data_IF_094341779095
#
_entry.id   IF_094341779095
#
_cell.length_a   1.000
_cell.length_b   1.000
_cell.length_c   1.000
_cell.angle_alpha   90.00
_cell.angle_beta   90.00
_cell.angle_gamma   90.00
#
_symmetry.space_group_name_H-M   'P 1'
#
loop_
_entity.id
_entity.type
_entity.pdbx_description
1 polymer ?
#
# COMPACT_ATOMS: atom_id res chain seq x y z
N UNK A 1 -15.05 1.76 13.75
CA UNK A 1 -15.69 0.27 14.20
C UNK A 1 -15.00 0.01 15.22
N UNK A 2 -15.89 -0.60 16.12
CA UNK A 2 -15.35 -1.22 17.68
C UNK A 2 -15.82 -2.36 17.26
N UNK A 3 -14.69 -3.78 17.77
CA UNK A 3 -15.30 -4.99 17.12
C UNK A 3 -15.88 -5.90 18.09
N UNK A 4 -17.40 -6.14 18.15
CA UNK A 4 -17.66 -7.28 19.56
C UNK A 4 -17.98 -8.17 19.42
N UNK A 5 -17.78 -8.84 17.94
CA UNK A 5 -17.86 -10.24 18.23
C UNK A 5 -17.36 -10.48 16.49
N UNK A 6 -16.67 -12.44 16.45
CA UNK A 6 -16.09 -12.92 15.48
C UNK A 6 -16.48 -14.02 15.49
N UNK A 7 -16.92 -14.28 13.69
CA UNK A 7 -17.46 -15.48 13.51
C UNK A 7 -16.91 -16.13 12.57
N UNK A 8 -16.31 -17.82 12.60
CA UNK A 8 -15.38 -17.67 11.51
C UNK A 8 -16.33 -19.11 10.79
N UNK A 9 -16.49 -19.68 9.40
CA UNK A 9 -17.13 -20.21 8.63
C UNK A 9 -15.98 -20.81 7.94
N UNK A 10 -16.12 -22.60 8.08
CA UNK A 10 -15.22 -22.93 7.25
C UNK A 10 -16.00 -23.05 5.77
N UNK A 11 -15.86 -22.81 4.85
CA UNK A 11 -15.64 -22.87 3.25
C UNK A 11 -15.49 -24.39 2.99
N UNK A 12 -16.28 -25.75 2.76
CA UNK A 12 -16.07 -26.82 2.10
C UNK A 12 -16.67 -26.57 0.99
N UNK A 13 -16.69 -26.25 -0.05
CA UNK A 13 -16.92 -26.28 -1.40
C UNK A 13 -15.81 -26.10 -2.82
N UNK A 14 -16.18 -25.65 -4.03
CA UNK A 14 -15.63 -25.57 -4.82
C UNK A 14 -14.30 -25.18 -4.95
N UNK A 15 -13.95 -23.87 -3.84
CA UNK A 15 -12.67 -23.49 -3.60
C UNK A 15 -13.29 -23.45 -2.13
N UNK A 16 -11.99 -24.13 -1.54
CA UNK A 16 -11.85 -24.57 -0.13
C UNK A 16 -11.06 -23.20 0.45
N UNK A 17 -11.66 -22.68 1.20
CA UNK A 17 -11.27 -21.25 2.52
C UNK A 17 -12.16 -21.26 3.88
N UNK A 18 -11.74 -20.28 3.85
CA UNK A 18 -12.39 -19.54 5.62
C UNK A 18 -13.20 -18.35 5.31
N UNK A 19 -14.12 -18.25 5.88
CA UNK A 19 -14.64 -16.59 5.36
C UNK A 19 -15.11 -16.26 7.47
N UNK A 20 -14.42 -14.88 7.19
CA UNK A 20 -14.41 -14.91 9.12
C UNK A 20 -15.33 -13.54 8.94
N UNK A 21 -16.00 -13.44 9.74
CA UNK A 21 -16.70 -12.08 9.69
C UNK A 21 -16.59 -11.82 11.11
N UNK A 22 -16.50 -10.51 11.02
CA UNK A 22 -16.28 -9.38 12.22
C UNK A 22 -17.38 -8.35 12.54
N UNK A 23 -18.14 -7.98 13.92
CA UNK A 23 -19.21 -7.53 14.06
C UNK A 23 -18.79 -6.38 14.33
N UNK A 24 -19.01 -4.90 14.30
CA UNK A 24 -18.97 -3.99 14.65
C UNK A 24 -20.21 -3.57 16.16
N UNK A 25 -19.95 -2.97 17.33
CA UNK A 25 -21.39 -2.21 18.21
C UNK A 25 -21.87 -1.24 17.20
N UNK A 26 -21.82 -0.75 15.88
CA UNK A 26 -22.90 0.09 15.48
C UNK A 26 -23.53 -0.87 14.60
N UNK A 27 -23.70 -2.19 14.65
CA UNK A 27 -24.29 -3.12 13.52
C UNK A 27 -23.81 -3.18 12.25
N UNK A 28 -22.73 -2.93 11.80
CA UNK A 28 -21.86 -2.99 10.78
C UNK A 28 -21.12 -4.51 10.78
N UNK A 29 -21.05 -5.05 9.45
CA UNK A 29 -20.45 -6.24 9.64
C UNK A 29 -19.77 -6.38 8.44
N UNK A 30 -18.25 -6.91 8.87
CA UNK A 30 -17.23 -6.86 7.50
C UNK A 30 -17.09 -8.72 7.43
N UNK A 31 -16.90 -9.23 6.39
CA UNK A 31 -16.89 -10.23 6.00
C UNK A 31 -15.72 -10.81 4.90
N UNK A 32 -14.28 -11.28 5.47
CA UNK A 32 -13.39 -11.25 5.01
C UNK A 32 -12.95 -13.16 4.45
N UNK A 33 -13.24 -13.32 3.02
CA UNK A 33 -12.95 -14.55 2.33
C UNK A 33 -11.24 -15.13 2.25
N UNK A 34 -11.07 -15.86 2.63
CA UNK A 34 -10.05 -16.22 2.45
C UNK A 34 -9.46 -17.71 1.74
N UNK A 35 -9.10 -17.13 0.90
CA UNK A 35 -9.10 -18.53 -0.06
C UNK A 35 -8.01 -19.66 0.61
N UNK A 36 -8.60 -21.24 1.08
CA UNK A 36 -7.37 -21.79 1.47
C UNK A 36 -6.32 -21.75 0.54
N UNK A 37 -4.96 -21.87 1.81
CA UNK A 37 -3.28 -21.72 0.96
C UNK A 37 -2.55 -22.73 1.78
N UNK A 38 -1.70 -22.93 1.88
CA UNK A 38 -0.64 -23.54 2.62
C UNK A 38 -0.95 -23.13 4.52
N UNK A 39 -1.02 -23.92 4.72
CA UNK A 39 -1.05 -23.59 6.41
C UNK A 39 -2.77 -22.90 6.69
N UNK A 40 -3.19 -22.70 6.14
CA UNK A 40 -4.58 -21.74 6.62
C UNK A 40 -5.15 -22.80 7.72
N UNK A 41 -5.47 -22.31 8.75
CA UNK A 41 -6.47 -23.10 9.62
C UNK A 41 -7.16 -21.91 10.43
N UNK A 42 -8.45 -22.37 11.48
CA UNK A 42 -9.56 -21.30 11.88
C UNK A 42 -8.20 -20.48 12.33
N UNK A 43 -7.79 -20.77 13.49
CA UNK A 43 -6.75 -19.63 13.91
C UNK A 43 -5.82 -18.87 13.52
N UNK A 44 -4.95 -18.93 12.57
CA UNK A 44 -4.21 -18.40 11.64
C UNK A 44 -5.58 -17.21 10.49
N UNK A 45 -6.39 -17.90 10.37
CA UNK A 45 -7.94 -17.49 9.66
C UNK A 45 -8.05 -16.08 9.86
N UNK A 46 -8.08 -15.90 11.55
CA UNK A 46 -8.61 -14.64 11.97
C UNK A 46 -7.39 -14.00 11.88
N UNK A 47 -5.68 -14.12 12.61
CA UNK A 47 -5.09 -13.35 12.34
C UNK A 47 -5.24 -12.61 11.01
N UNK A 48 -4.95 -13.52 9.52
CA UNK A 48 -4.86 -12.78 8.08
C UNK A 48 -5.91 -12.13 8.29
N UNK A 49 -6.85 -12.44 8.42
CA UNK A 49 -8.67 -11.66 8.10
C UNK A 49 -7.81 -10.14 8.86
N UNK A 50 -7.80 -10.14 9.93
CA UNK A 50 -7.18 -8.83 11.07
C UNK A 50 -6.52 -8.22 10.35
N UNK A 51 -5.43 -8.68 9.81
CA UNK A 51 -4.68 -8.33 8.92
C UNK A 51 -4.80 -7.68 7.54
N UNK A 52 -5.42 -8.35 6.80
CA UNK A 52 -6.06 -7.64 5.58
C UNK A 52 -7.05 -6.25 6.25
N UNK A 53 -7.59 -6.47 6.99
CA UNK A 53 -8.81 -5.28 7.65
C UNK A 53 -7.81 -3.93 7.92
N UNK A 54 -6.29 -4.77 9.01
CA UNK A 54 -5.30 -3.03 9.39
C UNK A 54 -4.81 -2.75 7.86
N UNK A 55 -4.34 -3.64 6.44
CA UNK A 55 -3.87 -2.86 5.27
C UNK A 55 -5.28 -2.28 4.86
N UNK A 56 -6.41 -2.70 4.80
CA UNK A 56 -7.26 -1.72 4.03
C UNK A 56 -7.81 -0.52 4.89
N UNK A 57 -7.39 -0.42 5.81
CA UNK A 57 -7.76 0.84 6.59
C UNK A 57 -7.07 1.57 6.68
N UNK A 58 -5.61 1.25 5.73
CA UNK A 58 -4.20 2.17 5.60
C UNK A 58 -4.48 2.56 4.05
N UNK A 59 -4.84 1.38 3.56
CA UNK A 59 -5.09 1.72 1.59
C UNK A 59 -6.74 2.76 2.11
N UNK A 60 -6.92 3.89 2.39
CA UNK A 60 -8.02 4.54 2.29
C UNK A 60 -8.77 4.25 0.78
N UNK A 61 -9.59 3.73 0.50
CA UNK A 61 -10.25 3.31 -0.98
C UNK A 61 -10.58 5.06 -1.09
N UNK A 62 -9.82 5.27 -2.25
CA UNK A 62 -9.77 5.86 -3.32
C UNK A 62 -10.89 7.54 -3.41
N UNK A 63 -10.81 8.24 -2.13
CA UNK A 63 -10.82 9.58 -1.78
C UNK A 63 -9.74 10.11 -1.35
N UNK A 64 -8.67 10.84 -2.41
CA UNK A 64 -8.30 12.16 -1.91
C UNK A 64 -7.75 12.37 -0.63
N UNK A 65 -6.41 12.36 0.05
CA UNK A 65 -5.48 13.64 0.51
C UNK A 65 -6.28 14.15 1.46
N UNK A 66 -6.50 13.29 2.88
CA UNK A 66 -6.23 14.46 4.32
C UNK A 66 -4.96 14.19 4.50
N UNK A 67 -4.37 15.10 4.89
CA UNK A 67 -3.38 15.34 5.36
C UNK A 67 -4.25 15.50 6.52
N UNK A 68 -3.23 15.11 8.10
CA UNK A 68 -4.33 15.32 9.47
C UNK A 68 -4.69 14.12 10.01
N UNK A 69 -4.28 13.18 10.62
CA UNK A 69 -4.37 13.12 12.29
C UNK A 69 -3.78 12.09 12.57
N UNK A 70 -2.56 12.57 13.34
CA UNK A 70 -1.59 12.31 14.02
C UNK A 70 -2.22 12.43 15.44
N UNK A 71 -3.15 12.02 15.70
CA UNK A 71 -3.34 12.34 17.03
C UNK A 71 -4.06 11.05 17.65
N UNK A 72 -3.30 9.95 18.22
CA UNK A 72 -3.88 8.63 18.56
C UNK A 72 -3.05 7.84 19.85
N UNK A 73 -1.40 8.69 19.68
CA UNK A 73 -0.53 8.00 20.47
C UNK A 73 -0.95 8.63 22.10
N UNK A 74 -1.50 9.74 22.29
CA UNK A 74 -1.69 10.46 23.69
C UNK A 74 -2.51 9.85 24.87
N UNK A 75 -3.44 8.34 24.60
CA UNK A 75 -3.66 7.81 25.73
C UNK A 75 -3.55 6.60 25.91
N UNK A 76 -2.06 6.01 25.50
CA UNK A 76 -1.35 5.13 26.24
C UNK A 76 -0.93 5.35 27.86
N UNK A 77 -1.37 5.15 28.99
CA UNK A 77 -0.77 5.50 30.46
C UNK A 77 -0.14 4.10 30.57
N UNK A 78 1.17 4.51 29.99
CA UNK A 78 2.45 3.85 30.56
C UNK A 78 2.53 2.39 31.45
N UNK A 79 1.64 1.79 30.87
CA UNK A 79 1.70 0.11 31.52
C UNK A 79 2.97 -1.12 30.78
N UNK A 80 4.00 -0.47 30.19
CA UNK A 80 5.04 -1.41 29.35
C UNK A 80 6.14 -1.77 30.17
N UNK A 81 5.96 -2.83 31.14
CA UNK A 81 6.99 -3.47 31.88
C UNK A 81 7.19 -4.97 31.29
N UNK A 82 6.71 -5.07 30.29
CA UNK A 82 6.97 -6.52 29.40
C UNK A 82 6.14 -6.73 28.16
N UNK A 83 6.69 -5.86 27.25
CA UNK A 83 7.11 -6.15 25.93
C UNK A 83 8.02 -6.44 25.13
N UNK A 84 8.10 -7.25 24.12
CA UNK A 84 9.62 -6.91 23.52
C UNK A 84 9.38 -5.83 22.43
N UNK A 85 10.35 -4.79 22.45
CA UNK A 85 10.18 -3.64 21.48
C UNK A 85 10.69 -5.31 20.24
N UNK A 86 9.22 -5.01 19.59
CA UNK A 86 9.41 -5.50 17.67
C UNK A 86 9.17 -4.16 16.99
N UNK A 87 10.92 -4.49 16.92
CA UNK A 87 10.87 -3.46 15.52
C UNK A 87 10.36 -3.43 14.47
N UNK A 88 10.00 -1.86 14.19
CA UNK A 88 9.09 -2.25 12.88
C UNK A 88 10.35 -2.65 11.65
N UNK A 89 9.86 -3.18 10.55
CA UNK A 89 10.78 -3.42 9.20
C UNK A 89 10.84 -2.38 8.47
N UNK A 90 9.89 -0.80 8.77
CA UNK A 90 10.10 -0.03 8.55
C UNK A 90 10.88 1.63 9.24
N UNK A 91 11.46 1.11 10.54
CA UNK A 91 12.84 1.35 11.52
C UNK A 91 13.80 0.83 11.27
N UNK A 92 13.84 -0.67 10.94
CA UNK A 92 15.01 -1.59 10.19
C UNK A 92 15.45 -0.56 8.83
N UNK A 93 14.85 -0.04 8.12
CA UNK A 93 14.95 0.52 7.08
C UNK A 93 15.30 1.92 7.20
N UNK A 94 14.71 2.95 8.14
CA UNK A 94 15.38 3.72 8.61
C UNK A 94 16.79 4.20 8.95
N UNK A 95 16.67 2.98 9.91
CA UNK A 95 17.95 3.09 10.62
C UNK A 95 19.50 2.41 9.57
N UNK A 96 18.84 1.70 8.56
CA UNK A 96 20.13 1.21 7.43
C UNK A 96 20.07 2.57 6.71
N UNK A 97 19.27 3.12 6.40
CA UNK A 97 19.13 4.72 5.68
C UNK A 97 20.07 5.64 6.04
N UNK A 98 20.11 5.77 7.60
CA UNK A 98 20.89 6.83 8.27
C UNK A 98 22.47 6.39 8.67
N UNK A 99 22.92 4.56 8.44
CA UNK A 99 23.66 4.44 8.63
C UNK A 99 24.99 4.48 6.43
N UNK A 100 24.07 4.39 5.66
CA UNK A 100 24.30 4.43 4.46
C UNK A 100 24.61 6.37 4.65
N UNK A 101 23.81 7.70 5.20
CA UNK A 101 24.34 8.55 5.06
C UNK A 101 25.27 9.00 6.23
N UNK A 102 25.60 8.20 6.75
CA UNK A 102 26.83 8.58 7.76
C UNK A 102 28.30 8.57 6.69
N UNK A 103 28.48 7.33 5.68
CA UNK A 103 29.44 7.49 5.24
C UNK A 103 29.66 8.08 3.79
N UNK A 104 28.62 8.50 3.54
CA UNK A 104 28.20 9.80 2.25
C UNK A 104 27.75 11.37 2.55
N UNK A 105 28.34 12.27 2.76
CA UNK A 105 27.54 13.46 2.84
C UNK A 105 26.36 13.76 1.82
N UNK A 106 25.17 13.65 2.29
CA UNK A 106 24.09 14.31 2.11
C UNK A 106 24.30 15.30 0.94
N UNK A 107 25.00 16.38 0.61
CA UNK A 107 25.68 17.00 -0.65
C UNK A 107 26.40 16.34 -1.58
N UNK A 108 26.91 15.10 -1.29
CA UNK A 108 27.97 14.04 -2.56
C UNK A 108 26.98 13.23 -3.36
N UNK A 109 25.73 12.70 -2.60
CA UNK A 109 24.41 11.68 -2.89
C UNK A 109 23.75 12.80 -3.91
N UNK A 110 23.93 14.02 -3.52
CA UNK A 110 22.41 15.23 -4.11
C UNK A 110 23.44 15.34 -5.51
N UNK A 111 25.14 15.40 -5.66
CA UNK A 111 25.83 15.93 -6.82
C UNK A 111 25.65 14.80 -7.97
N UNK A 112 25.76 13.32 -7.24
CA UNK A 112 25.51 12.35 -8.17
C UNK A 112 24.54 11.93 -8.85
N UNK A 113 23.15 12.49 -8.31
CA UNK A 113 21.91 12.22 -8.90
C UNK A 113 21.88 13.69 -10.00
N UNK A 114 22.37 14.55 -9.54
CA UNK A 114 22.28 15.74 -10.66
C UNK A 114 23.10 15.53 -11.75
N UNK A 115 24.27 14.55 -11.21
CA UNK A 115 25.25 14.07 -12.72
C UNK A 115 24.47 13.19 -13.75
N UNK A 116 23.67 12.53 -13.21
CA UNK A 116 23.00 11.48 -14.27
C UNK A 116 21.81 12.12 -14.68
N UNK A 117 21.28 13.36 -14.43
CA UNK A 117 19.91 14.27 -14.83
C UNK A 117 20.54 15.11 -16.12
N UNK A 118 21.82 15.19 -16.10
CA UNK A 118 21.92 15.99 -17.74
C UNK A 118 22.18 15.19 -18.78
N UNK A 119 21.38 14.40 -19.39
CA UNK A 119 21.62 14.49 -21.02
C UNK A 119 21.89 15.75 -21.61
N UNK A 120 22.84 15.79 -21.94
CA UNK A 120 23.86 16.95 -22.90
C UNK A 120 22.60 17.44 -23.74
N UNK A 121 21.71 17.32 -23.90
CA UNK A 121 20.70 17.94 -24.64
C UNK A 121 19.35 17.59 -24.21
N UNK A 122 18.44 18.99 -24.01
CA UNK A 122 16.94 18.69 -24.47
C UNK A 122 16.56 17.81 -25.26
N UNK A 123 15.34 16.41 -24.89
CA UNK A 123 15.18 15.72 -26.22
C UNK A 123 14.59 16.68 -27.32
N UNK A 124 15.16 15.81 -28.22
CA UNK A 124 14.75 16.20 -29.60
C UNK A 124 13.14 16.71 -29.92
N UNK A 125 13.08 17.65 -29.69
CA UNK A 125 11.28 18.06 -29.89
C UNK A 125 10.85 17.29 -31.16
N UNK A 126 10.34 16.01 -31.51
CA UNK A 126 9.95 16.07 -32.86
C UNK A 126 8.56 16.48 -33.93
N UNK A 127 9.06 17.54 -34.62
CA UNK A 127 7.50 18.05 -35.05
C UNK A 127 7.48 17.73 -36.66
N UNK A 128 6.45 16.61 -36.52
CA UNK A 128 5.99 16.09 -37.59
C UNK A 128 4.66 16.51 -38.21
N UNK A 129 4.83 17.32 -39.71
CA UNK A 129 3.70 17.66 -39.96
C UNK A 129 3.18 16.75 -41.00
N UNK A 130 1.44 16.77 -40.66
CA UNK A 130 0.47 15.70 -41.08
C UNK A 130 -0.13 15.95 -42.49
N UNK A 131 0.32 16.92 -42.95
CA UNK A 131 -0.36 17.48 -43.91
C UNK A 131 -0.42 17.13 -45.56
N UNK A 132 -0.93 16.00 -45.47
CA UNK A 132 -0.28 15.32 -47.23
C UNK A 132 -0.89 16.86 -48.20
N UNK A 133 -0.26 17.15 -49.31
CA UNK A 133 -0.75 18.63 -49.57
C UNK A 133 -0.47 17.13 -51.33
N UNK A 134 -1.89 16.94 -51.94
CA UNK A 134 -1.72 16.20 -52.51
C UNK A 134 -3.06 16.22 -53.71
N UNK A 135 -4.22 17.23 -54.43
CA UNK A 135 -4.78 16.81 -55.50
C UNK A 135 -5.47 16.43 -55.71
N UNK A 136 -6.76 16.47 -55.86
CA UNK A 136 -7.84 16.62 -56.69
C UNK A 136 -7.29 16.11 -58.11
N UNK A 137 -8.50 14.75 -57.87
CA UNK A 137 -9.33 14.62 -59.21
C UNK A 137 -10.68 13.97 -59.11
N UNK A 138 -11.75 14.59 -59.97
CA UNK A 138 -12.79 14.27 -59.81
C UNK A 138 -13.00 12.85 -61.24
N UNK A 139 -13.32 11.60 -61.19
CA UNK A 139 -14.14 11.09 -62.05
C UNK A 139 -15.17 10.41 -61.39
N UNK A 140 -16.41 10.32 -62.27
CA UNK A 140 -17.77 10.36 -62.06
C UNK A 140 -18.10 9.70 -62.99
N UNK A 141 -18.32 8.33 -62.99
CA UNK A 141 -18.88 7.47 -64.43
C UNK A 141 -19.28 6.50 -63.77
#
# INVERSE_FOLDING_TARGET
MQLVGTQIHEEVGETPGFTVEFQGEGGEAVSVKLRAGDGLNTQNAVEKAGAVMIQLARFEIGTEQSEYADEYEAQSNGDFDDAPVVESPADISLLQAERDTRESTAEEKLEEGLKASFPASDPVSVTVSSIPTGRTDVDRT
#
